data_IF_351113259585
#
_entry.id   IF_351113259585
#
_cell.length_a   1.000
_cell.length_b   1.000
_cell.length_c   1.000
_cell.angle_alpha   90.00
_cell.angle_beta   90.00
_cell.angle_gamma   90.00
#
_symmetry.space_group_name_H-M   'P 1'
#
loop_
_entity.id
_entity.type
_entity.pdbx_description
1 polymer ?
2 non-polymer ?
3 non-polymer ?
4 non-polymer ?
5 water ?
#
# COMPACT_ATOMS: atom_id res chain seq x y z
N UNK A 1 -10.25 0.61 -9.22
CA UNK A 1 -9.42 -0.59 -9.03
C UNK A 1 -7.99 -0.25 -9.43
N UNK A 2 -7.07 -0.82 -8.67
CA UNK A 2 -5.66 -0.60 -8.91
C UNK A 2 -4.85 -0.89 -7.65
N UNK A 3 -3.60 -0.50 -7.71
CA UNK A 3 -2.71 -0.66 -6.56
C UNK A 3 -1.50 0.27 -6.83
N UNK A 4 -0.70 0.52 -5.79
CA UNK A 4 0.51 1.34 -6.02
C UNK A 4 1.47 0.67 -7.00
N UNK A 5 2.02 1.36 -7.95
CA UNK A 5 3.01 0.87 -8.90
C UNK A 5 4.40 1.29 -8.59
N UNK A 6 4.59 2.52 -8.16
CA UNK A 6 5.89 3.04 -7.74
C UNK A 6 5.69 3.90 -6.51
N UNK A 7 6.10 3.51 -5.29
CA UNK A 7 6.76 2.24 -5.03
C UNK A 7 5.76 1.09 -5.03
N UNK A 8 6.18 -0.02 -5.68
CA UNK A 8 5.26 -1.11 -5.95
C UNK A 8 4.64 -1.63 -4.64
N UNK A 9 3.35 -1.92 -4.70
CA UNK A 9 2.60 -2.48 -3.56
C UNK A 9 3.13 -3.90 -3.26
N UNK A 10 2.89 -4.30 -2.04
CA UNK A 10 3.29 -5.65 -1.58
C UNK A 10 2.54 -6.69 -2.44
N UNK A 11 1.25 -6.53 -2.68
CA UNK A 11 0.47 -7.48 -3.47
C UNK A 11 0.99 -7.54 -4.89
N UNK A 12 1.26 -6.40 -5.52
CA UNK A 12 1.73 -6.39 -6.92
C UNK A 12 3.15 -6.97 -7.00
N UNK A 13 3.97 -6.74 -5.99
CA UNK A 13 5.35 -7.26 -6.00
C UNK A 13 5.28 -8.82 -5.94
N UNK A 14 4.42 -9.36 -5.08
CA UNK A 14 4.30 -10.84 -5.01
C UNK A 14 3.75 -11.35 -6.35
N UNK A 15 2.76 -10.69 -6.93
CA UNK A 15 2.26 -11.07 -8.27
C UNK A 15 3.39 -11.11 -9.29
N UNK A 16 4.26 -10.13 -9.33
CA UNK A 16 5.33 -9.98 -10.30
C UNK A 16 6.35 -11.09 -10.14
N UNK A 17 6.48 -11.68 -8.95
CA UNK A 17 7.41 -12.81 -8.77
C UNK A 17 6.90 -14.04 -9.53
N UNK A 18 5.63 -14.15 -9.78
CA UNK A 18 5.03 -15.39 -10.27
C UNK A 18 4.33 -16.07 -9.12
N UNK A 19 3.00 -15.85 -8.93
CA UNK A 19 2.26 -16.24 -7.76
C UNK A 19 2.26 -17.76 -7.48
N UNK A 20 2.48 -18.52 -8.53
CA UNK A 20 2.37 -19.99 -8.38
C UNK A 20 3.64 -20.59 -7.77
N UNK A 21 4.75 -19.88 -7.82
CA UNK A 21 6.00 -20.33 -7.20
C UNK A 21 6.81 -19.10 -6.87
N UNK A 22 6.43 -18.36 -5.82
CA UNK A 22 7.17 -17.13 -5.57
C UNK A 22 8.62 -17.31 -5.20
N UNK A 23 9.37 -16.28 -5.48
CA UNK A 23 10.82 -16.19 -5.35
C UNK A 23 11.23 -15.87 -3.92
N UNK A 24 10.55 -14.98 -3.26
CA UNK A 24 10.93 -14.53 -1.91
C UNK A 24 10.29 -15.38 -0.83
N UNK A 25 10.98 -15.52 0.29
CA UNK A 25 10.40 -16.18 1.46
C UNK A 25 9.11 -15.54 1.88
N UNK A 26 9.10 -14.18 1.86
CA UNK A 26 7.91 -13.48 2.31
C UNK A 26 6.69 -13.80 1.42
N UNK A 27 6.89 -13.73 0.11
CA UNK A 27 5.72 -13.99 -0.78
C UNK A 27 5.32 -15.48 -0.76
N UNK A 28 6.31 -16.36 -0.55
CA UNK A 28 5.97 -17.81 -0.39
C UNK A 28 5.10 -17.96 0.87
N UNK A 29 5.45 -17.26 1.96
CA UNK A 29 4.65 -17.30 3.20
C UNK A 29 3.27 -16.71 2.93
N UNK A 30 3.19 -15.60 2.20
CA UNK A 30 1.88 -15.00 1.90
C UNK A 30 0.96 -16.02 1.19
N UNK A 31 1.52 -16.72 0.21
CA UNK A 31 0.72 -17.70 -0.55
C UNK A 31 0.36 -18.92 0.31
N UNK A 32 1.26 -19.33 1.21
CA UNK A 32 0.91 -20.49 2.09
C UNK A 32 -0.24 -20.07 3.01
N UNK A 33 -0.28 -18.78 3.47
CA UNK A 33 -1.24 -18.27 4.46
C UNK A 33 -2.57 -17.95 3.78
N UNK A 34 -2.53 -17.44 2.54
CA UNK A 34 -3.77 -16.89 1.96
C UNK A 34 -4.09 -17.29 0.54
N UNK A 35 -3.27 -18.11 -0.10
CA UNK A 35 -3.53 -18.65 -1.44
C UNK A 35 -3.01 -17.76 -2.56
N UNK A 36 -3.03 -18.28 -3.76
CA UNK A 36 -2.58 -17.56 -4.96
C UNK A 36 -3.64 -16.59 -5.51
N UNK A 37 -4.91 -16.84 -5.28
CA UNK A 37 -5.97 -16.08 -5.97
C UNK A 37 -5.81 -14.59 -5.62
N UNK A 38 -5.54 -14.26 -4.37
CA UNK A 38 -5.32 -12.87 -3.91
C UNK A 38 -4.37 -12.16 -4.88
N UNK A 39 -3.29 -12.81 -5.31
CA UNK A 39 -2.25 -12.12 -6.14
C UNK A 39 -2.81 -11.80 -7.53
N UNK A 40 -3.68 -12.63 -8.07
CA UNK A 40 -4.33 -12.35 -9.38
C UNK A 40 -5.31 -11.16 -9.24
N UNK A 41 -5.82 -10.94 -8.04
CA UNK A 41 -6.80 -9.88 -7.70
C UNK A 41 -6.04 -8.72 -7.05
N UNK A 42 -4.83 -8.47 -7.50
CA UNK A 42 -3.96 -7.42 -6.92
C UNK A 42 -4.62 -6.03 -6.97
N UNK A 43 -5.53 -5.81 -7.92
CA UNK A 43 -6.18 -4.50 -8.12
C UNK A 43 -7.45 -4.39 -7.28
N UNK A 44 -7.76 -5.33 -6.43
CA UNK A 44 -9.06 -5.45 -5.75
C UNK A 44 -9.05 -5.43 -4.25
N UNK A 45 -8.08 -4.77 -3.59
CA UNK A 45 -8.10 -4.62 -2.14
C UNK A 45 -8.99 -3.40 -1.82
N UNK A 46 -10.21 -3.67 -1.37
CA UNK A 46 -11.21 -2.59 -1.31
C UNK A 46 -12.15 -2.80 -0.15
N UNK A 47 -12.84 -1.73 0.21
CA UNK A 47 -14.03 -1.79 1.09
C UNK A 47 -15.14 -1.06 0.34
N UNK A 48 -16.22 -1.74 0.06
CA UNK A 48 -17.31 -1.17 -0.78
C UNK A 48 -17.98 0.01 -0.12
N UNK A 49 -18.13 -0.03 1.20
CA UNK A 49 -18.89 1.01 1.96
C UNK A 49 -17.98 1.64 3.01
N UNK A 50 -16.85 2.17 2.60
CA UNK A 50 -15.89 2.78 3.57
C UNK A 50 -16.40 4.16 4.00
N UNK A 51 -16.78 5.04 3.05
CA UNK A 51 -17.28 6.41 3.34
C UNK A 51 -16.34 7.18 4.29
N UNK A 52 -15.02 7.04 4.10
CA UNK A 52 -14.01 7.75 4.91
C UNK A 52 -13.78 7.20 6.31
N UNK A 53 -14.41 6.10 6.70
CA UNK A 53 -14.31 5.57 8.09
C UNK A 53 -13.24 4.46 8.18
N UNK A 54 -12.05 4.68 7.66
CA UNK A 54 -11.01 3.63 7.48
C UNK A 54 -10.61 3.07 8.84
N UNK A 55 -10.26 3.94 9.79
CA UNK A 55 -9.76 3.50 11.10
C UNK A 55 -10.89 2.80 11.86
N UNK A 56 -12.16 3.15 11.64
CA UNK A 56 -13.30 2.49 12.31
C UNK A 56 -13.46 1.06 11.74
N UNK A 57 -13.25 0.86 10.45
CA UNK A 57 -13.57 -0.39 9.75
C UNK A 57 -12.38 -1.37 9.72
N UNK A 58 -11.17 -0.88 9.82
CA UNK A 58 -9.98 -1.76 9.58
C UNK A 58 -9.23 -1.94 10.90
N UNK A 59 -9.27 -3.16 11.51
CA UNK A 59 -8.51 -3.43 12.71
C UNK A 59 -6.98 -3.34 12.51
N UNK A 60 -6.25 -2.98 13.57
CA UNK A 60 -4.80 -3.11 13.55
C UNK A 60 -4.43 -4.57 13.15
N UNK A 61 -3.38 -4.70 12.33
CA UNK A 61 -2.91 -5.99 11.83
C UNK A 61 -3.68 -6.44 10.60
N UNK A 62 -4.65 -5.67 10.14
CA UNK A 62 -5.48 -5.97 8.94
C UNK A 62 -5.40 -4.82 7.95
N UNK A 63 -4.43 -3.91 8.07
CA UNK A 63 -4.38 -2.78 7.10
C UNK A 63 -4.06 -3.24 5.69
N UNK A 64 -3.10 -4.18 5.55
CA UNK A 64 -2.63 -4.50 4.19
C UNK A 64 -3.69 -5.35 3.44
N UNK A 65 -4.58 -6.02 4.17
CA UNK A 65 -5.68 -6.77 3.53
C UNK A 65 -7.01 -6.00 3.52
N UNK A 66 -7.03 -4.81 4.11
CA UNK A 66 -8.27 -4.05 4.34
C UNK A 66 -9.31 -4.95 5.03
N UNK A 67 -8.85 -5.83 5.91
CA UNK A 67 -9.75 -6.72 6.67
C UNK A 67 -10.56 -7.67 5.76
N UNK A 68 -10.11 -7.90 4.52
CA UNK A 68 -10.70 -8.91 3.61
C UNK A 68 -9.94 -10.22 3.78
N UNK A 69 -10.60 -11.33 4.24
CA UNK A 69 -9.87 -12.59 4.42
C UNK A 69 -9.15 -13.11 3.16
N UNK A 70 -9.64 -12.79 1.97
CA UNK A 70 -8.99 -13.21 0.71
C UNK A 70 -7.54 -12.74 0.69
N UNK A 71 -7.27 -11.60 1.32
CA UNK A 71 -5.96 -10.96 1.25
C UNK A 71 -5.15 -11.15 2.53
N UNK A 72 -5.58 -12.05 3.40
CA UNK A 72 -4.94 -12.19 4.73
C UNK A 72 -3.45 -12.56 4.67
N UNK A 73 -2.96 -13.16 3.58
CA UNK A 73 -1.52 -13.44 3.45
C UNK A 73 -0.68 -12.17 3.43
N UNK A 74 -1.29 -11.04 3.06
CA UNK A 74 -0.54 -9.76 3.02
C UNK A 74 -0.36 -9.16 4.40
N UNK A 75 -1.04 -9.69 5.41
CA UNK A 75 -0.96 -9.12 6.76
C UNK A 75 0.24 -9.64 7.57
N UNK A 76 0.94 -10.66 7.07
CA UNK A 76 2.06 -11.25 7.81
C UNK A 76 3.08 -10.21 8.20
N UNK A 77 3.57 -10.28 9.42
CA UNK A 77 4.57 -9.34 9.96
C UNK A 77 5.99 -9.91 9.66
N UNK A 78 6.41 -9.72 8.45
CA UNK A 78 7.70 -10.24 7.97
C UNK A 78 8.74 -9.13 8.04
N UNK A 79 9.94 -9.48 8.44
CA UNK A 79 11.11 -8.59 8.34
C UNK A 79 11.69 -8.54 6.94
N UNK A 80 11.24 -9.41 6.05
CA UNK A 80 11.91 -9.64 4.77
C UNK A 80 11.01 -9.38 3.57
N UNK A 81 9.90 -8.60 3.67
CA UNK A 81 9.22 -8.30 2.43
C UNK A 81 10.16 -7.60 1.46
N UNK A 82 10.17 -7.96 0.17
CA UNK A 82 11.00 -7.24 -0.79
C UNK A 82 10.62 -5.75 -0.80
N UNK A 83 11.63 -4.89 -0.77
CA UNK A 83 11.41 -3.45 -0.56
C UNK A 83 12.03 -2.67 -1.67
N UNK A 84 11.36 -1.55 -2.01
CA UNK A 84 11.93 -0.57 -2.96
C UNK A 84 12.87 0.37 -2.18
N UNK A 85 14.07 0.54 -2.70
CA UNK A 85 14.94 1.57 -2.11
C UNK A 85 14.45 2.98 -2.46
N UNK A 86 14.41 3.80 -1.42
CA UNK A 86 13.97 5.19 -1.57
C UNK A 86 14.94 6.08 -0.81
N UNK A 87 14.79 7.39 -1.09
CA UNK A 87 15.54 8.44 -0.41
C UNK A 87 14.58 9.57 0.02
N UNK A 88 14.98 10.26 1.07
CA UNK A 88 14.22 11.48 1.42
C UNK A 88 14.31 12.51 0.29
N UNK A 89 13.22 13.27 0.20
CA UNK A 89 13.03 14.30 -0.80
C UNK A 89 11.79 14.14 -1.62
N UNK A 90 11.66 15.00 -2.63
CA UNK A 90 10.52 14.94 -3.55
C UNK A 90 10.40 13.51 -4.10
N UNK A 91 9.20 13.03 -4.30
CA UNK A 91 8.97 11.68 -4.84
C UNK A 91 7.77 11.72 -5.76
N UNK A 92 7.86 11.06 -6.90
CA UNK A 92 6.77 10.95 -7.87
C UNK A 92 6.13 9.58 -7.69
N UNK A 93 4.95 9.52 -7.10
CA UNK A 93 4.17 8.30 -6.94
C UNK A 93 3.50 7.94 -8.23
N UNK A 94 3.46 6.63 -8.52
CA UNK A 94 2.74 6.12 -9.68
C UNK A 94 1.74 5.10 -9.17
N UNK A 95 0.47 5.31 -9.33
CA UNK A 95 -0.58 4.38 -8.91
C UNK A 95 -1.15 3.73 -10.15
N UNK A 96 -1.01 2.38 -10.20
CA UNK A 96 -1.45 1.58 -11.34
C UNK A 96 -2.96 1.43 -11.27
N UNK A 97 -3.65 2.03 -12.22
CA UNK A 97 -5.13 2.10 -12.17
C UNK A 97 -5.70 1.31 -13.35
N UNK A 98 -6.49 0.29 -13.02
CA UNK A 98 -7.14 -0.57 -14.03
C UNK A 98 -8.56 -0.06 -14.33
N UNK A 99 -9.18 0.62 -13.38
CA UNK A 99 -10.51 1.23 -13.57
C UNK A 99 -10.51 2.58 -12.92
N UNK A 100 -10.42 3.66 -13.72
CA UNK A 100 -10.38 4.98 -13.12
C UNK A 100 -11.68 5.34 -12.41
N UNK A 101 -11.51 6.16 -11.34
CA UNK A 101 -12.63 6.68 -10.52
C UNK A 101 -12.28 8.06 -9.97
N UNK A 102 -13.31 8.89 -9.86
CA UNK A 102 -13.12 10.19 -9.18
C UNK A 102 -12.85 9.93 -7.70
N UNK A 103 -12.00 10.74 -7.10
CA UNK A 103 -11.71 10.55 -5.66
C UNK A 103 -10.35 11.11 -5.25
N UNK A 104 -9.95 10.82 -4.01
CA UNK A 104 -8.72 11.38 -3.43
C UNK A 104 -7.84 10.25 -2.91
N UNK A 105 -6.57 10.41 -3.20
CA UNK A 105 -5.50 9.54 -2.65
C UNK A 105 -4.82 10.28 -1.52
N UNK A 106 -4.56 9.59 -0.41
CA UNK A 106 -3.65 10.02 0.68
C UNK A 106 -2.64 8.87 0.91
N UNK A 107 -1.39 9.27 1.03
CA UNK A 107 -0.32 8.27 1.23
C UNK A 107 0.35 8.61 2.54
N UNK A 108 0.50 7.65 3.43
CA UNK A 108 1.07 7.80 4.76
C UNK A 108 2.32 6.96 4.91
N UNK A 109 3.36 7.45 5.57
CA UNK A 109 4.57 6.73 5.88
C UNK A 109 4.63 6.33 7.30
N UNK A 110 5.20 5.15 7.58
CA UNK A 110 5.45 4.71 8.95
C UNK A 110 6.31 5.72 9.72
N UNK A 111 6.08 5.78 11.05
CA UNK A 111 6.85 6.62 11.97
C UNK A 111 8.24 6.03 12.17
N UNK A 112 9.24 6.86 12.52
CA UNK A 112 10.56 6.40 12.96
C UNK A 112 10.39 5.35 14.09
N UNK A 113 11.17 4.29 13.95
CA UNK A 113 11.14 3.18 14.93
C UNK A 113 10.30 2.03 14.44
N UNK A 114 9.67 2.12 13.28
CA UNK A 114 8.81 1.08 12.72
C UNK A 114 9.50 -0.31 12.81
N UNK A 115 8.76 -1.27 13.30
CA UNK A 115 9.23 -2.66 13.41
C UNK A 115 8.35 -3.55 12.53
N UNK A 116 8.84 -3.95 11.34
CA UNK A 116 8.04 -4.76 10.44
C UNK A 116 7.81 -6.19 10.92
N UNK A 117 8.49 -6.59 12.01
CA UNK A 117 8.28 -7.92 12.56
C UNK A 117 7.06 -7.95 13.47
N UNK A 118 6.39 -6.79 13.66
CA UNK A 118 5.12 -6.69 14.38
C UNK A 118 4.04 -6.33 13.39
N UNK A 119 2.78 -6.72 13.71
CA UNK A 119 1.66 -6.38 12.85
C UNK A 119 1.55 -4.88 12.58
N UNK A 120 1.18 -4.51 11.36
CA UNK A 120 1.01 -3.09 11.04
C UNK A 120 -0.29 -2.57 11.68
N UNK A 121 -0.20 -1.53 12.49
CA UNK A 121 -1.36 -0.84 13.04
C UNK A 121 -1.43 0.59 12.60
N UNK A 122 -2.60 1.18 12.78
CA UNK A 122 -2.75 2.63 12.46
C UNK A 122 -1.77 3.46 13.27
N UNK A 123 -1.43 3.06 14.48
CA UNK A 123 -0.49 3.75 15.34
C UNK A 123 0.91 3.81 14.79
N UNK A 124 1.21 2.89 13.87
CA UNK A 124 2.56 2.84 13.27
C UNK A 124 2.73 3.89 12.15
N UNK A 125 1.64 4.43 11.68
CA UNK A 125 1.65 5.37 10.53
C UNK A 125 1.62 6.81 11.05
N UNK A 126 2.36 7.67 10.34
CA UNK A 126 2.18 9.14 10.55
C UNK A 126 0.98 9.63 9.78
N UNK A 127 -0.19 9.60 10.41
CA UNK A 127 -1.46 9.93 9.73
C UNK A 127 -1.68 11.45 9.71
N UNK A 128 -0.99 12.17 10.55
CA UNK A 128 -1.20 13.65 10.56
C UNK A 128 -0.51 14.33 9.42
N UNK A 129 0.52 13.73 8.83
CA UNK A 129 1.37 14.35 7.81
C UNK A 129 1.52 13.37 6.62
N UNK A 130 0.46 13.15 5.86
CA UNK A 130 0.59 12.35 4.63
C UNK A 130 1.72 12.88 3.78
N UNK A 131 2.51 11.96 3.21
CA UNK A 131 3.60 12.28 2.29
C UNK A 131 3.09 12.71 0.91
N UNK A 132 1.87 12.36 0.57
CA UNK A 132 1.29 12.77 -0.71
C UNK A 132 -0.22 12.80 -0.58
N UNK A 133 -0.81 13.76 -1.31
CA UNK A 133 -2.28 13.80 -1.48
C UNK A 133 -2.57 14.18 -2.92
N UNK A 134 -3.62 13.61 -3.47
CA UNK A 134 -3.97 13.93 -4.86
C UNK A 134 -5.48 13.80 -5.03
N UNK A 135 -6.13 14.87 -5.48
CA UNK A 135 -7.59 14.85 -5.69
C UNK A 135 -7.85 14.84 -7.20
N UNK A 136 -8.62 13.88 -7.66
CA UNK A 136 -8.98 13.72 -9.07
C UNK A 136 -7.80 13.84 -10.04
N UNK A 137 -6.73 13.04 -9.84
CA UNK A 137 -5.65 13.02 -10.82
C UNK A 137 -6.19 12.45 -12.15
N UNK A 138 -5.52 12.79 -13.22
CA UNK A 138 -5.93 12.35 -14.57
C UNK A 138 -5.21 11.04 -14.89
N UNK A 139 -5.97 10.01 -15.18
CA UNK A 139 -5.36 8.71 -15.58
C UNK A 139 -4.73 8.85 -16.96
N UNK A 140 -3.54 8.29 -17.13
CA UNK A 140 -2.87 8.27 -18.45
C UNK A 140 -2.07 6.97 -18.51
N UNK A 141 -2.30 6.18 -19.54
CA UNK A 141 -1.50 4.96 -19.76
C UNK A 141 -1.58 3.94 -18.64
N UNK A 142 -2.69 3.92 -17.93
CA UNK A 142 -2.88 2.94 -16.85
C UNK A 142 -2.28 3.40 -15.54
N UNK A 143 -1.97 4.68 -15.41
CA UNK A 143 -1.41 5.22 -14.15
C UNK A 143 -2.03 6.57 -13.77
N UNK A 144 -2.11 6.79 -12.47
CA UNK A 144 -2.15 8.17 -11.91
C UNK A 144 -0.75 8.49 -11.46
N UNK A 145 -0.30 9.71 -11.69
CA UNK A 145 1.04 10.19 -11.30
C UNK A 145 0.84 11.42 -10.42
N UNK A 146 1.41 11.44 -9.23
CA UNK A 146 1.28 12.60 -8.35
C UNK A 146 2.49 12.71 -7.46
N UNK A 147 2.86 13.91 -7.07
CA UNK A 147 4.11 14.14 -6.30
C UNK A 147 3.78 14.34 -4.84
N UNK A 148 4.80 14.00 -4.05
CA UNK A 148 4.82 14.32 -2.63
C UNK A 148 6.25 14.38 -2.15
N UNK A 149 6.44 14.16 -0.85
CA UNK A 149 7.77 14.30 -0.28
C UNK A 149 7.99 13.20 0.76
N UNK A 150 9.06 12.42 0.57
CA UNK A 150 9.44 11.50 1.65
C UNK A 150 10.32 12.23 2.65
N UNK A 151 9.92 12.21 3.92
CA UNK A 151 10.71 12.85 4.96
C UNK A 151 11.95 12.04 5.29
N UNK A 152 12.77 12.57 6.17
CA UNK A 152 13.96 11.89 6.69
C UNK A 152 13.56 10.62 7.46
N UNK A 153 14.18 9.50 7.07
CA UNK A 153 14.07 8.17 7.74
C UNK A 153 15.38 7.43 7.53
N UNK A 154 15.56 6.36 8.31
CA UNK A 154 16.83 5.58 8.24
C UNK A 154 16.61 4.19 7.76
N UNK A 155 15.53 3.53 8.10
CA UNK A 155 15.77 2.10 7.58
C UNK A 155 14.52 1.54 6.88
N UNK A 156 13.97 0.40 7.31
CA UNK A 156 12.79 -0.21 6.67
C UNK A 156 11.52 0.53 7.07
N UNK A 157 10.68 0.82 6.09
CA UNK A 157 9.45 1.56 6.32
C UNK A 157 8.35 1.01 5.40
N UNK A 158 7.16 1.54 5.54
CA UNK A 158 6.00 1.16 4.75
C UNK A 158 5.20 2.40 4.39
N UNK A 159 4.72 2.43 3.17
CA UNK A 159 3.76 3.45 2.68
C UNK A 159 2.40 2.83 2.60
N UNK A 160 1.41 3.49 3.13
CA UNK A 160 0.03 3.02 3.10
C UNK A 160 -0.80 4.03 2.33
N UNK A 161 -1.36 3.67 1.22
CA UNK A 161 -2.14 4.55 0.34
C UNK A 161 -3.60 4.21 0.47
N UNK A 162 -4.43 5.23 0.71
CA UNK A 162 -5.87 5.12 0.79
C UNK A 162 -6.45 5.92 -0.39
N UNK A 163 -7.27 5.28 -1.19
CA UNK A 163 -7.96 5.88 -2.34
C UNK A 163 -9.44 5.87 -2.07
N UNK A 164 -9.99 7.02 -1.65
CA UNK A 164 -11.43 7.13 -1.31
C UNK A 164 -12.15 7.72 -2.52
N UNK A 165 -13.10 6.98 -3.08
CA UNK A 165 -13.91 7.50 -4.19
C UNK A 165 -14.80 8.63 -3.65
N UNK A 166 -15.12 9.55 -4.53
CA UNK A 166 -16.01 10.72 -4.21
C UNK A 166 -17.42 10.51 -4.77
N UNK A 167 -17.60 9.58 -5.71
CA UNK A 167 -18.91 9.32 -6.43
C UNK A 167 -19.56 8.09 -5.80
N UNK A 168 -18.94 7.55 -4.75
CA UNK A 168 -19.17 6.20 -4.18
C UNK A 168 -18.48 6.15 -2.83
N UNK A 169 -19.03 5.40 -1.86
CA UNK A 169 -18.37 5.18 -0.58
C UNK A 169 -17.18 4.20 -0.69
N UNK A 170 -16.96 3.57 -1.84
CA UNK A 170 -15.89 2.56 -2.00
C UNK A 170 -14.51 3.24 -1.85
N UNK A 171 -13.61 2.51 -1.20
CA UNK A 171 -12.19 2.87 -1.09
C UNK A 171 -11.29 1.67 -1.43
N UNK A 172 -10.08 1.99 -1.82
CA UNK A 172 -9.01 1.01 -2.14
C UNK A 172 -7.81 1.27 -1.26
N UNK A 173 -7.06 0.22 -0.95
CA UNK A 173 -5.96 0.29 0.02
C UNK A 173 -4.72 -0.42 -0.55
N UNK A 174 -3.55 0.17 -0.31
CA UNK A 174 -2.26 -0.33 -0.82
C UNK A 174 -1.18 -0.15 0.21
N UNK A 175 -0.43 -1.20 0.52
CA UNK A 175 0.77 -1.04 1.33
C UNK A 175 1.97 -1.39 0.49
N UNK A 176 2.99 -0.56 0.57
CA UNK A 176 4.25 -0.71 -0.17
C UNK A 176 5.41 -0.73 0.77
N UNK A 177 6.26 -1.75 0.64
CA UNK A 177 7.45 -1.88 1.49
C UNK A 177 8.63 -1.11 0.88
N UNK A 178 9.27 -0.27 1.68
CA UNK A 178 10.42 0.52 1.21
C UNK A 178 11.56 0.44 2.21
N UNK A 179 12.75 0.88 1.77
CA UNK A 179 13.85 1.04 2.68
C UNK A 179 14.65 2.28 2.29
N UNK A 180 15.01 3.00 3.35
CA UNK A 180 15.88 4.17 3.23
C UNK A 180 17.34 3.78 3.51
N UNK A 181 17.61 2.50 3.84
CA UNK A 181 18.99 2.08 4.09
C UNK A 181 19.65 1.73 2.79
#
# INVERSE_FOLDING_TARGET
HGSMGDPVSRVSQCHAEGPENPKSAACRAAVAAGGTQALYDWNGIRIGNAAGKHQELIPDGRLCSANDPAFKGLDLARADWPATGVSSGSYTFKYRVTAPHKGTFKVYLTKPGYDPSKPLGWGDLDLSAPVATSTDPVASGGFYTFSGTLPERSGKHLLYAVWQRSDSPEAFYSCSDVTFG
#
